data_IF_331698497906
#
_entry.id   IF_331698497906
#
_cell.length_a   1.000
_cell.length_b   1.000
_cell.length_c   1.000
_cell.angle_alpha   90.00
_cell.angle_beta   90.00
_cell.angle_gamma   90.00
#
_symmetry.space_group_name_H-M   'P 1'
#
loop_
_entity.id
_entity.type
_entity.pdbx_description
1 polymer ?
#
# COMPACT_ATOMS: atom_id res chain seq x y z
N UNK A 1 -2.24 16.35 9.13
CA UNK A 1 -1.89 15.53 7.58
C UNK A 1 -1.54 15.53 7.05
N UNK A 2 -1.68 14.64 5.55
CA UNK A 2 -1.02 14.66 4.12
C UNK A 2 -1.96 16.05 3.18
N UNK A 3 -1.16 17.34 3.02
CA UNK A 3 -1.85 18.30 2.34
C UNK A 3 -2.15 17.65 0.95
N UNK A 4 -3.62 18.11 0.48
CA UNK A 4 -3.76 18.15 -1.17
C UNK A 4 -2.75 18.19 -2.29
N UNK A 5 -2.07 19.21 -1.74
CA UNK A 5 -1.15 20.28 -2.89
C UNK A 5 0.27 18.78 -2.98
N UNK A 6 0.16 18.00 -2.03
CA UNK A 6 1.66 16.95 -1.68
C UNK A 6 1.07 15.74 -2.58
N UNK A 7 0.11 15.62 -2.86
CA UNK A 7 -0.51 14.63 -3.62
C UNK A 7 -0.36 14.52 -5.01
N UNK A 8 0.58 15.00 -5.76
CA UNK A 8 0.75 14.90 -7.22
C UNK A 8 0.62 13.84 -8.09
N UNK A 9 0.42 13.71 -9.00
CA UNK A 9 0.04 12.41 -10.25
C UNK A 9 1.87 12.06 -10.15
N UNK A 10 2.93 13.01 -9.96
CA UNK A 10 4.36 12.21 -9.91
C UNK A 10 4.48 11.13 -8.67
N UNK A 11 3.72 11.83 -7.57
CA UNK A 11 3.58 11.24 -6.20
C UNK A 11 2.85 9.73 -6.19
N UNK A 12 1.97 9.53 -7.47
CA UNK A 12 0.47 8.71 -7.12
C UNK A 12 1.59 7.78 -8.05
N UNK A 13 1.95 8.37 -9.34
CA UNK A 13 3.07 6.49 -10.14
C UNK A 13 3.95 6.24 -9.27
N UNK A 14 4.97 6.98 -8.63
CA UNK A 14 6.04 6.72 -7.85
C UNK A 14 5.47 5.59 -6.44
N UNK A 15 4.90 5.91 -6.06
CA UNK A 15 3.88 5.23 -5.28
C UNK A 15 3.46 3.84 -5.98
N UNK A 16 2.64 4.38 -7.05
CA UNK A 16 2.46 2.68 -7.67
C UNK A 16 3.50 2.59 -7.99
N UNK A 17 4.48 2.73 -8.55
CA UNK A 17 5.78 1.95 -8.88
C UNK A 17 6.53 1.40 -7.66
N UNK A 18 6.70 1.30 -6.73
CA UNK A 18 7.49 1.00 -5.98
C UNK A 18 6.21 -0.02 -5.33
N UNK A 19 4.69 -0.14 -5.27
CA UNK A 19 4.21 -0.95 -4.55
C UNK A 19 4.31 -2.05 -5.89
N UNK A 20 4.19 -1.85 -7.11
CA UNK A 20 4.51 -3.07 -8.29
C UNK A 20 5.93 -3.44 -7.72
N UNK A 21 6.62 -3.09 -7.35
CA UNK A 21 8.33 -3.63 -7.09
C UNK A 21 7.97 -4.20 -5.92
N UNK A 22 7.25 -3.55 -4.94
CA UNK A 22 7.57 -4.66 -3.60
C UNK A 22 6.73 -5.82 -4.10
N UNK A 23 5.82 -5.86 -4.67
CA UNK A 23 4.99 -7.28 -4.63
C UNK A 23 4.80 -8.13 -5.72
N UNK A 24 5.88 -7.61 -6.83
CA UNK A 24 6.33 -8.19 -8.27
C UNK A 24 4.19 -8.38 -8.74
N UNK A 25 3.96 -7.62 -8.64
CA UNK A 25 3.07 -7.08 -9.76
C UNK A 25 3.43 -6.29 -11.06
N UNK A 26 2.49 -6.40 -12.23
CA UNK A 26 2.32 -5.38 -13.14
C UNK A 26 1.91 -4.38 -12.51
N UNK A 27 2.36 -2.82 -12.90
CA UNK A 27 1.51 -1.58 -12.46
C UNK A 27 0.09 -1.45 -12.89
N UNK A 28 -0.23 -1.95 -14.03
CA UNK A 28 -1.83 -2.05 -14.07
C UNK A 28 -2.83 -2.83 -13.39
N UNK A 29 -1.84 -3.56 -12.05
CA UNK A 29 -2.90 -4.29 -11.24
C UNK A 29 -2.77 -3.17 -9.63
N UNK A 30 -2.30 -2.68 -9.46
CA UNK A 30 -2.02 -1.09 -8.77
C UNK A 30 -2.89 -0.37 -8.72
N UNK A 31 -3.67 -0.79 -7.81
CA UNK A 31 -4.66 0.66 -7.26
C UNK A 31 -3.81 1.46 -6.42
N UNK A 32 -4.41 2.91 -6.26
CA UNK A 32 -3.96 3.54 -5.02
C UNK A 32 -5.02 4.56 -4.95
N UNK A 33 -5.37 4.87 -3.74
CA UNK A 33 -6.43 5.79 -3.27
C UNK A 33 -5.47 6.72 -2.03
N UNK A 34 -5.65 8.12 -2.25
CA UNK A 34 -5.19 9.09 -1.37
C UNK A 34 -6.09 9.43 -0.70
N UNK A 35 -6.50 9.81 0.76
CA UNK A 35 -6.58 10.52 0.98
C UNK A 35 -6.22 11.70 2.76
N UNK A 36 -6.57 12.68 1.77
CA UNK A 36 -5.91 14.00 2.40
C UNK A 36 -6.43 14.68 3.58
N UNK A 37 -6.31 15.55 4.41
CA UNK A 37 -6.52 16.50 5.04
C UNK A 37 -7.81 15.84 6.21
N UNK A 38 -7.17 14.91 6.40
CA UNK A 38 -7.55 13.99 8.06
C UNK A 38 -7.56 14.35 8.80
N UNK A 39 -8.62 14.02 9.46
CA UNK A 39 -8.50 14.73 11.75
C UNK A 39 -7.83 13.56 12.23
N UNK A 40 -6.31 13.47 12.26
CA UNK A 40 -5.94 12.15 12.59
C UNK A 40 -5.72 12.51 14.39
N UNK A 41 -5.96 12.12 15.20
CA UNK A 41 -5.70 12.14 16.87
C UNK A 41 -4.69 11.05 17.31
N UNK A 42 -3.48 11.60 17.35
CA UNK A 42 -2.71 10.73 18.34
C UNK A 42 -2.14 11.14 19.48
N UNK A 43 -1.90 10.24 20.64
CA UNK A 43 -1.80 10.72 22.13
C UNK A 43 -2.82 11.75 22.48
N UNK A 44 -4.00 11.51 22.06
CA UNK A 44 -5.06 12.59 22.26
C UNK A 44 -5.04 14.08 21.92
N UNK A 45 -4.21 14.18 21.44
CA UNK A 45 -3.76 15.39 20.62
C UNK A 45 -4.13 15.47 18.73
N UNK A 46 -5.05 16.53 18.17
CA UNK A 46 -4.66 16.01 16.85
C UNK A 46 -3.31 17.11 16.12
N UNK A 47 -2.45 16.42 15.76
CA UNK A 47 -1.25 17.20 15.39
C UNK A 47 -1.13 17.25 13.79
N UNK A 48 -0.23 18.53 14.36
CA UNK A 48 -0.26 19.52 12.50
C UNK A 48 0.66 18.64 11.99
N UNK A 49 0.66 17.13 12.14
CA UNK A 49 2.42 16.80 11.20
C UNK A 49 1.38 15.65 10.66
N UNK A 50 2.10 15.53 8.96
CA UNK A 50 1.55 15.23 8.33
C UNK A 50 1.56 13.54 8.97
N UNK A 51 0.36 12.71 9.50
CA UNK A 51 0.69 11.12 9.25
C UNK A 51 0.05 10.55 8.39
N UNK A 52 0.82 9.63 8.07
CA UNK A 52 0.12 9.25 6.49
C UNK A 52 0.12 7.56 6.87
N UNK A 53 -1.06 7.21 6.72
CA UNK A 53 -2.20 5.84 6.69
C UNK A 53 -1.77 4.99 5.27
N UNK A 54 -1.48 4.13 5.17
CA UNK A 54 -1.58 3.63 4.08
C UNK A 54 -2.28 1.77 4.19
N UNK A 55 -3.29 1.98 4.27
CA UNK A 55 -4.17 0.41 3.91
C UNK A 55 -3.93 0.13 2.81
N UNK A 56 -3.07 -1.36 2.72
CA UNK A 56 -2.88 -2.00 1.96
C UNK A 56 -3.71 -3.70 1.55
N UNK A 57 -4.53 -3.86 0.47
CA UNK A 57 -5.82 -4.36 0.36
C UNK A 57 -4.97 -5.28 -1.04
N UNK A 58 -4.29 -6.66 -0.30
CA UNK A 58 -4.34 -6.94 -1.71
C UNK A 58 -3.72 -9.02 -1.20
N UNK A 59 -4.06 -9.25 -2.56
CA UNK A 59 -3.38 -11.12 -2.75
C UNK A 59 -2.22 -10.72 -2.56
N UNK A 60 -1.68 -12.27 -1.70
CA UNK A 60 0.43 -12.37 -2.54
C UNK A 60 1.17 -11.87 -0.89
N UNK A 61 0.27 -10.85 -0.28
CA UNK A 61 0.81 -10.45 0.68
C UNK A 61 1.56 -11.46 1.78
N UNK A 62 2.60 -11.25 1.93
CA UNK A 62 3.59 -12.28 3.10
C UNK A 62 4.04 -11.43 4.23
N UNK A 63 3.80 -12.53 5.12
CA UNK A 63 3.83 -11.93 6.50
C UNK A 63 5.72 -11.28 6.56
N UNK A 64 6.40 -12.71 6.40
CA UNK A 64 7.96 -12.68 5.99
C UNK A 64 8.51 -11.18 5.04
N UNK A 65 7.50 -10.90 4.20
CA UNK A 65 7.85 -9.23 3.10
C UNK A 65 7.58 -8.26 4.19
N UNK A 66 6.78 -7.88 4.82
CA UNK A 66 6.59 -7.15 5.24
C UNK A 66 7.23 -6.38 5.80
N UNK A 67 8.09 -6.35 6.91
CA UNK A 67 9.21 -5.40 7.30
C UNK A 67 10.34 -4.64 6.41
N UNK A 68 10.92 -5.26 5.22
CA UNK A 68 11.07 -5.01 3.48
C UNK A 68 9.98 -4.48 2.84
N UNK A 69 8.80 -4.17 2.65
CA UNK A 69 7.92 -3.53 1.70
C UNK A 69 7.61 -2.39 2.96
N UNK A 70 7.30 -2.44 4.35
CA UNK A 70 7.70 -1.21 5.31
C UNK A 70 8.45 -0.03 4.58
N UNK A 71 9.53 -0.43 4.94
CA UNK A 71 10.87 0.06 4.54
C UNK A 71 11.03 1.53 3.13
N UNK A 72 10.43 -0.08 2.22
CA UNK A 72 10.75 0.57 0.99
C UNK A 72 9.91 1.87 0.92
N UNK A 73 8.59 1.25 1.26
CA UNK A 73 7.28 2.65 1.30
C UNK A 73 7.27 3.86 1.85
N UNK A 74 8.34 3.80 3.18
CA UNK A 74 8.62 4.94 4.13
C UNK A 74 9.90 5.78 3.17
N UNK A 75 10.72 4.71 2.75
CA UNK A 75 12.09 5.55 1.61
C UNK A 75 11.19 6.45 0.96
N UNK A 76 10.41 5.56 0.16
CA UNK A 76 9.74 6.44 -0.87
C UNK A 76 8.86 7.67 -0.70
N UNK A 77 8.26 7.86 0.23
CA UNK A 77 7.28 8.94 1.05
C UNK A 77 8.40 10.04 1.62
N UNK A 78 9.24 9.00 2.18
CA UNK A 78 10.16 10.11 2.52
C UNK A 78 11.20 11.07 1.89
N UNK A 79 11.06 10.44 0.63
CA UNK A 79 11.69 11.37 -0.55
C UNK A 79 11.23 12.13 -1.32
N UNK A 80 9.79 11.51 -1.31
CA UNK A 80 8.78 12.37 -2.34
C UNK A 80 7.60 13.99 -1.31
N UNK A 81 7.77 12.87 -0.23
CA UNK A 81 6.81 14.28 0.84
C UNK A 81 7.46 14.62 1.84
N UNK A 82 8.12 15.99 1.80
CA UNK A 82 9.10 16.57 2.29
C UNK A 82 8.38 17.01 3.89
N UNK A 83 6.91 17.05 4.45
CA UNK A 83 6.11 17.42 5.54
C UNK A 83 6.37 16.04 6.09
N UNK A 84 6.83 14.77 5.20
CA UNK A 84 6.75 13.43 6.41
C UNK A 84 8.18 13.17 6.36
N UNK A 85 8.59 13.09 7.16
CA UNK A 85 10.18 13.84 7.81
C UNK A 85 10.02 12.30 9.23
N UNK A 86 9.46 12.34 10.00
CA UNK A 86 9.48 11.53 11.10
C UNK A 86 8.99 10.41 11.24
N UNK A 87 9.52 9.27 11.15
CA UNK A 87 9.01 8.04 10.62
C UNK A 87 7.69 7.29 11.63
N UNK A 88 8.40 8.03 13.10
CA UNK A 88 6.96 7.20 13.43
C UNK A 88 5.76 8.04 13.75
N UNK A 89 5.49 8.64 12.73
CA UNK A 89 4.38 9.47 11.90
C UNK A 89 3.82 8.53 10.84
N UNK A 90 4.37 7.23 10.22
CA UNK A 90 4.32 6.93 9.36
C UNK A 90 3.91 5.34 9.84
N UNK A 91 2.02 5.30 9.14
CA UNK A 91 1.62 3.63 9.63
C UNK A 91 1.44 3.11 8.38
N UNK A 92 1.61 1.99 8.57
CA UNK A 92 1.51 1.00 7.21
C UNK A 92 0.30 -0.56 7.73
N UNK A 93 -0.52 -0.66 7.37
CA UNK A 93 -1.36 -1.87 8.02
C UNK A 93 -1.55 -2.51 6.72
N UNK A 94 -1.51 -3.86 6.51
CA UNK A 94 -1.45 -4.56 5.51
C UNK A 94 -2.78 -5.86 5.49
N UNK A 95 -3.71 -6.00 4.71
CA UNK A 95 -4.40 -6.59 4.57
C UNK A 95 -4.95 -7.63 3.72
N UNK A 96 -3.75 -8.72 3.65
CA UNK A 96 -4.68 -9.98 3.38
C UNK A 96 -5.58 -10.51 2.75
N UNK A 97 -5.85 -10.42 1.51
CA UNK A 97 -7.34 -10.78 1.19
C UNK A 97 -6.87 -12.14 0.82
N UNK A 98 -7.89 -13.41 1.11
CA UNK A 98 -8.33 -14.39 -0.05
C UNK A 98 -8.07 -14.37 -1.32
N UNK A 99 -7.31 -15.08 -2.13
CA UNK A 99 -7.49 -14.68 -3.57
C UNK A 99 -8.72 -15.35 -4.03
N UNK A 100 -9.63 -16.23 -3.52
CA UNK A 100 -10.77 -16.66 -3.69
C UNK A 100 -12.26 -15.81 -3.65
N UNK A 101 -12.02 -15.01 -2.74
CA UNK A 101 -13.37 -13.73 -1.97
C UNK A 101 -12.77 -12.65 -2.59
N UNK A 102 -12.01 -12.34 -4.15
CA UNK A 102 -11.48 -11.40 -4.23
C UNK A 102 -11.95 -11.88 -5.72
N UNK A 103 -12.80 -10.64 -6.37
CA UNK A 103 -13.37 -10.80 -8.04
C UNK A 103 -12.17 -10.00 -8.75
N UNK A 104 -11.61 -10.46 -10.00
CA UNK A 104 -11.13 -9.88 -11.19
C UNK A 104 -11.09 -10.28 -12.11
N UNK A 105 -11.97 -9.58 -13.18
CA UNK A 105 -11.94 -10.00 -14.81
C UNK A 105 -13.07 -10.91 -15.05
N UNK A 106 -14.05 -10.44 -14.24
CA UNK A 106 -15.33 -11.83 -14.07
C UNK A 106 -14.86 -13.23 -13.05
N UNK A 107 -13.67 -13.42 -12.80
CA UNK A 107 -13.60 -14.47 -12.38
C UNK A 107 -12.95 -14.04 -10.69
N UNK A 108 -12.53 -15.10 -10.04
CA UNK A 108 -11.63 -15.03 -8.72
C UNK A 108 -9.94 -14.77 -9.26
N UNK A 109 -9.45 -13.59 -8.42
CA UNK A 109 -8.11 -13.52 -8.14
C UNK A 109 -7.46 -15.06 -8.37
N UNK A 110 -7.33 -15.81 -7.84
CA UNK A 110 -6.92 -17.31 -7.65
C UNK A 110 -6.77 -17.81 -9.20
N UNK A 111 -8.05 -17.56 -10.16
CA UNK A 111 -7.88 -18.24 -11.56
C UNK A 111 -7.09 -17.09 -12.82
N UNK A 112 -7.33 -15.96 -12.16
CA UNK A 112 -6.40 -15.06 -13.29
C UNK A 112 -5.15 -15.44 -13.16
N UNK A 113 -4.36 -15.38 -11.37
CA UNK A 113 -3.09 -15.69 -11.20
C UNK A 113 -2.94 -17.04 -11.74
N UNK A 114 -3.35 -18.32 -11.98
CA UNK A 114 -3.11 -19.25 -12.20
C UNK A 114 -2.80 -18.92 -13.85
N UNK A 115 -4.14 -18.45 -14.37
CA UNK A 115 -3.83 -18.14 -16.21
C UNK A 115 -2.52 -16.95 -16.52
N UNK A 116 -2.09 -16.66 -15.41
CA UNK A 116 -0.75 -15.58 -15.72
C UNK A 116 0.36 -16.24 -15.83
N UNK A 117 0.14 -17.22 -15.11
CA UNK A 117 1.34 -18.46 -14.58
C UNK A 117 2.39 -17.65 -13.44
N UNK A 118 1.08 -17.02 -12.08
CA UNK A 118 2.14 -16.16 -11.09
C UNK A 118 1.28 -17.20 -10.00
N UNK A 119 1.00 -18.71 -9.56
CA UNK A 119 1.02 -19.11 -8.73
C UNK A 119 1.74 -19.14 -7.77
N UNK A 120 2.85 -18.31 -7.59
CA UNK A 120 3.56 -18.37 -6.35
C UNK A 120 3.16 -16.89 -5.54
N UNK A 121 2.22 -16.28 -6.02
CA UNK A 121 1.39 -15.30 -5.58
C UNK A 121 0.20 -15.46 -4.78
N UNK A 122 -0.17 -16.70 -4.80
CA UNK A 122 -1.80 -17.20 -4.23
C UNK A 122 -0.68 -17.64 -2.94
N UNK A 123 -1.55 -16.35 -1.97
CA UNK A 123 -1.39 -17.04 -0.33
C UNK A 123 -2.51 -16.61 0.35
N UNK A 124 -2.77 -17.59 1.12
CA UNK A 124 -4.12 -17.33 2.33
C UNK A 124 -3.67 -16.54 3.22
N UNK A 125 -4.55 -16.05 3.59
CA UNK A 125 -4.16 -15.34 5.16
C UNK A 125 -4.09 -16.26 6.20
N UNK A 126 -3.40 -16.32 7.14
CA UNK A 126 -3.30 -17.01 8.26
C UNK A 126 -4.37 -16.63 9.32
N UNK A 127 -5.05 -17.86 9.72
CA UNK A 127 -6.24 -17.40 10.13
C UNK A 127 -6.41 -16.97 11.95
#
# INVERSE_FOLDING_TARGET
SLKREEVTSEFLKGLSETLAKCFGYGIERIAVEVHTDLRIMVGGEIGDAPYLFLDMVGVGIKKADVPKHSKALLEYVQGAIPSVQDPDRFLLNFHPQDPDLLGMRGTTVTEVLRQLGLEDKIVYPEK
#
